data_IF_977928450474
#
_entry.id   IF_977928450474
#
_cell.length_a   1.000
_cell.length_b   1.000
_cell.length_c   1.000
_cell.angle_alpha   90.00
_cell.angle_beta   90.00
_cell.angle_gamma   90.00
#
_symmetry.space_group_name_H-M   'P 1'
#
loop_
_entity.id
_entity.type
_entity.pdbx_description
1 polymer ?
#
# COMPACT_ATOMS: atom_id res chain seq x y z
N UNK A 1 -20.81 12.35 -13.58
CA UNK A 1 -21.10 10.95 -13.22
C UNK A 1 -19.64 10.71 -13.35
N UNK A 2 -18.47 10.75 -12.26
CA UNK A 2 -17.65 10.20 -12.44
C UNK A 2 -17.37 8.66 -12.57
N UNK A 3 -16.80 8.20 -13.14
CA UNK A 3 -16.53 6.78 -13.96
C UNK A 3 -15.49 6.19 -13.34
N UNK A 4 -15.48 4.84 -12.50
CA UNK A 4 -14.15 4.24 -11.65
C UNK A 4 -12.82 4.72 -12.14
N UNK A 5 -12.63 5.39 -13.49
CA UNK A 5 -11.51 5.10 -14.00
C UNK A 5 -11.08 6.38 -13.72
N UNK A 6 -12.09 7.61 -13.72
CA UNK A 6 -11.42 9.38 -13.01
C UNK A 6 -11.67 9.46 -11.24
N UNK A 7 -11.67 7.86 -11.03
CA UNK A 7 -11.39 8.18 -9.27
C UNK A 7 -10.08 7.46 -9.16
N UNK A 8 -9.50 6.52 -9.64
CA UNK A 8 -8.41 5.69 -10.00
C UNK A 8 -7.57 6.67 -10.29
N UNK A 9 -7.58 7.31 -11.60
CA UNK A 9 -6.70 8.16 -11.94
C UNK A 9 -6.41 9.35 -11.10
N UNK A 10 -7.05 9.75 -10.15
CA UNK A 10 -7.29 11.35 -9.25
C UNK A 10 -6.88 10.76 -8.10
N UNK A 11 -6.64 9.37 -7.35
CA UNK A 11 -5.73 8.41 -6.66
C UNK A 11 -4.82 8.50 -6.89
N UNK A 12 -4.27 7.84 -8.26
CA UNK A 12 -2.80 7.73 -9.06
C UNK A 12 -2.27 9.07 -8.67
N UNK A 13 -2.56 10.02 -9.24
CA UNK A 13 -2.47 11.57 -9.33
C UNK A 13 -1.82 12.05 -7.47
N UNK A 14 -3.04 11.77 -6.99
CA UNK A 14 -2.44 12.32 -5.67
C UNK A 14 -1.36 11.29 -4.81
N UNK A 15 -0.92 10.31 -5.17
CA UNK A 15 -0.21 9.12 -4.70
C UNK A 15 1.16 9.42 -5.18
N UNK A 16 1.21 10.42 -6.51
CA UNK A 16 2.80 11.65 -6.40
C UNK A 16 3.53 11.81 -5.54
N UNK A 17 2.90 12.63 -4.47
CA UNK A 17 3.07 13.33 -2.80
C UNK A 17 3.45 12.27 -2.26
N UNK A 18 4.94 11.85 -2.15
CA UNK A 18 5.52 10.86 -0.59
C UNK A 18 4.51 11.03 0.10
N UNK A 19 4.11 12.35 0.52
CA UNK A 19 3.32 12.28 2.05
C UNK A 19 1.94 11.60 1.94
N UNK A 20 1.32 11.81 0.83
CA UNK A 20 0.05 11.05 0.66
C UNK A 20 -0.34 9.83 0.24
N UNK A 21 1.23 9.12 -0.11
CA UNK A 21 1.28 7.67 -0.35
C UNK A 21 1.69 7.03 1.03
N UNK A 22 2.31 7.51 2.10
CA UNK A 22 2.86 7.57 3.32
C UNK A 22 1.21 7.24 3.79
N UNK A 23 0.67 8.26 4.29
CA UNK A 23 -1.13 8.34 4.92
C UNK A 23 -1.91 7.39 3.88
N UNK A 24 -1.83 7.30 2.82
CA UNK A 24 -2.84 6.15 2.23
C UNK A 24 -2.09 4.76 2.86
N UNK A 25 -0.89 4.44 2.66
CA UNK A 25 -0.67 2.83 3.15
C UNK A 25 -1.14 2.52 4.83
N UNK A 26 -0.76 3.74 5.92
CA UNK A 26 -0.62 4.08 6.99
C UNK A 26 -2.49 3.70 7.58
N UNK A 27 -3.40 4.05 6.76
CA UNK A 27 -4.35 4.34 7.17
C UNK A 27 -4.93 3.11 6.31
N UNK A 28 -4.26 1.91 5.66
CA UNK A 28 -4.66 0.72 4.99
C UNK A 28 -3.95 -0.08 6.51
N UNK A 29 -3.22 -0.23 6.63
CA UNK A 29 -2.42 -0.70 7.81
C UNK A 29 -3.66 -0.65 8.95
N UNK A 30 -4.08 0.55 9.23
CA UNK A 30 -4.90 0.58 10.72
C UNK A 30 -6.44 0.26 10.45
N UNK A 31 -6.95 -0.38 8.77
CA UNK A 31 -8.18 -0.71 9.18
C UNK A 31 -8.11 -2.28 9.52
N UNK A 32 -9.86 -1.79 10.43
CA UNK A 32 -9.91 -2.85 10.91
C UNK A 32 -10.81 -3.96 9.49
N UNK A 33 -10.71 -5.31 10.24
CA UNK A 33 -10.41 -6.58 9.46
C UNK A 33 -10.71 -6.45 7.77
N UNK A 34 -9.33 -5.53 7.75
CA UNK A 34 -9.54 -5.26 5.77
C UNK A 34 -9.73 -6.47 5.40
N UNK A 35 -9.81 -6.33 3.69
CA UNK A 35 -9.84 -6.97 2.70
C UNK A 35 -8.85 -7.77 2.44
N UNK A 36 -8.29 -8.84 2.12
CA UNK A 36 -7.25 -9.33 1.69
C UNK A 36 -6.15 -8.74 0.76
N UNK A 37 -6.85 -8.16 -0.38
CA UNK A 37 -6.31 -7.73 -1.69
C UNK A 37 -6.49 -6.06 -0.90
N UNK A 38 -6.82 -5.74 -0.26
CA UNK A 38 -6.23 -4.31 0.32
C UNK A 38 -5.07 -3.48 -0.05
N UNK A 39 -4.65 -5.02 1.24
CA UNK A 39 -3.30 -4.10 0.72
C UNK A 39 -2.05 -3.90 -0.25
N UNK A 40 -2.61 -5.39 -1.02
CA UNK A 40 -1.90 -5.26 -1.96
C UNK A 40 -2.28 -4.98 -3.14
N UNK A 41 -3.60 -4.02 -3.35
CA UNK A 41 -3.91 -2.82 -4.01
C UNK A 41 -3.70 -1.43 -3.92
N UNK A 42 -3.47 -1.39 -2.74
CA UNK A 42 -3.03 0.06 -2.29
C UNK A 42 -1.33 -0.38 -2.59
N UNK A 43 -0.72 -1.15 -2.82
CA UNK A 43 0.82 -0.81 -2.60
C UNK A 43 1.00 -0.72 -4.17
N UNK A 44 0.00 -1.79 -4.59
CA UNK A 44 0.38 -1.29 -6.37
C UNK A 44 -0.03 -0.17 -7.06
N UNK A 45 -0.89 0.79 -6.18
CA UNK A 45 -1.54 2.44 -6.78
C UNK A 45 -0.21 3.08 -5.97
N UNK A 46 0.32 3.14 -5.16
CA UNK A 46 1.51 3.67 -5.23
C UNK A 46 2.73 3.18 -6.06
N UNK A 47 2.86 2.05 -6.52
CA UNK A 47 3.85 1.39 -6.82
C UNK A 47 3.73 2.40 -8.93
N UNK A 48 2.51 2.54 -9.35
CA UNK A 48 1.95 2.84 -10.27
C UNK A 48 2.02 4.36 -10.47
N UNK A 49 1.94 5.01 -9.16
CA UNK A 49 2.45 6.29 -8.89
C UNK A 49 3.25 6.65 -9.21
N UNK A 50 4.21 6.09 -8.90
CA UNK A 50 6.26 5.97 -8.96
C UNK A 50 6.33 5.63 -10.33
N UNK A 51 5.86 4.44 -10.90
CA UNK A 51 6.10 4.76 -12.08
C UNK A 51 5.64 5.78 -13.11
N UNK A 52 4.87 6.35 -12.92
CA UNK A 52 4.15 7.88 -13.87
C UNK A 52 5.63 8.48 -13.62
N UNK A 53 5.88 8.76 -12.32
CA UNK A 53 6.92 9.55 -11.92
C UNK A 53 8.15 9.35 -12.36
N UNK A 54 8.61 8.26 -13.12
CA UNK A 54 10.03 7.59 -13.55
C UNK A 54 11.08 7.65 -12.44
N UNK A 55 10.37 7.40 -11.12
CA UNK A 55 11.27 7.47 -10.12
C UNK A 55 11.14 6.33 -8.75
N UNK A 56 11.11 5.04 -9.42
CA UNK A 56 10.95 3.67 -9.11
C UNK A 56 12.08 3.18 -9.52
N UNK A 57 12.96 2.57 -8.94
CA UNK A 57 14.32 1.93 -9.46
C UNK A 57 14.09 0.70 -9.68
N UNK A 58 14.49 -0.22 -10.31
CA UNK A 58 14.69 -1.38 -10.93
C UNK A 58 14.35 -2.14 -9.61
N UNK A 59 15.17 -2.42 -8.71
CA UNK A 59 15.19 -3.19 -7.49
C UNK A 59 13.98 -3.11 -6.42
N UNK A 60 13.17 -1.78 -6.53
CA UNK A 60 12.15 -1.47 -6.33
C UNK A 60 10.98 -2.26 -6.69
N UNK A 61 11.12 -2.21 -8.09
CA UNK A 61 10.01 -2.99 -9.00
C UNK A 61 10.23 -4.80 -8.95
N UNK A 62 11.42 -5.08 -8.61
CA UNK A 62 11.48 -6.59 -8.44
C UNK A 62 11.28 -7.26 -6.79
N UNK A 63 11.29 -6.23 -5.79
CA UNK A 63 11.01 -6.99 -4.79
C UNK A 63 9.13 -6.09 -4.83
N UNK A 64 8.47 -5.47 -5.21
CA UNK A 64 7.64 -5.42 -5.21
C UNK A 64 6.71 -6.48 -5.75
N UNK A 65 7.17 -7.08 -6.95
CA UNK A 65 6.77 -8.30 -7.82
C UNK A 65 6.50 -9.26 -6.72
N UNK A 66 7.67 -9.60 -5.36
CA UNK A 66 7.81 -11.01 -4.87
C UNK A 66 7.03 -10.87 -3.63
N UNK A 67 7.19 -9.72 -3.27
CA UNK A 67 5.97 -9.19 -2.34
C UNK A 67 4.90 -9.53 -2.37
N UNK A 68 4.28 -8.89 -3.88
CA UNK A 68 2.64 -8.98 -4.54
C UNK A 68 2.16 -10.64 -4.54
N UNK A 69 3.47 -11.17 -4.98
CA UNK A 69 3.30 -12.86 -5.31
C UNK A 69 3.09 -13.46 -3.74
N UNK A 70 3.40 -12.79 -3.04
CA UNK A 70 3.34 -13.56 -1.30
C UNK A 70 2.27 -13.00 -0.90
N UNK A 71 1.89 -11.71 -0.98
CA UNK A 71 0.58 -11.16 -0.51
C UNK A 71 -0.71 -11.89 -1.25
N UNK A 72 -0.89 -11.90 -2.75
CA UNK A 72 -1.75 -13.34 -3.51
C UNK A 72 -1.62 -14.35 -3.10
N UNK A 73 -0.46 -15.18 -2.45
CA UNK A 73 -0.74 -16.22 -2.17
C UNK A 73 -1.29 -16.60 -0.85
N UNK A 74 -0.65 -15.52 0.05
CA UNK A 74 -1.19 -15.50 1.74
C UNK A 74 -2.57 -14.71 1.88
N UNK A 75 -2.85 -13.68 1.08
CA UNK A 75 -3.87 -13.02 1.86
C UNK A 75 -2.71 -11.79 2.61
N UNK A 76 -1.63 -11.67 2.70
CA UNK A 76 -1.34 -10.79 3.93
C UNK A 76 -1.02 -11.47 5.27
N UNK A 77 -1.78 -12.28 5.25
CA UNK A 77 -1.93 -12.62 6.79
C UNK A 77 -0.73 -12.68 8.10
N UNK A 78 0.29 -12.35 7.28
CA UNK A 78 1.40 -12.24 7.83
C UNK A 78 1.76 -11.00 8.36
N UNK A 79 1.19 -10.33 7.62
CA UNK A 79 1.68 -8.51 7.50
C UNK A 79 0.43 -8.29 8.75
N UNK A 80 -0.82 -8.97 8.63
CA UNK A 80 -2.24 -8.68 9.56
C UNK A 80 -2.11 -9.10 10.96
N UNK A 81 -1.31 -10.78 11.11
CA UNK A 81 -0.91 -10.93 12.34
C UNK A 81 -0.41 -10.13 12.99
N UNK A 82 1.00 -9.55 12.29
CA UNK A 82 1.95 -8.51 13.29
C UNK A 82 1.26 -7.18 13.81
N UNK A 83 0.66 -6.78 13.09
CA UNK A 83 -0.18 -5.59 13.39
C UNK A 83 -0.72 -5.65 14.62
N UNK A 84 -1.67 -6.94 14.66
CA UNK A 84 -2.37 -7.35 15.45
C UNK A 84 -1.99 -7.61 17.26
N UNK A 85 -0.79 -8.33 16.80
CA UNK A 85 0.64 -8.34 17.57
C UNK A 85 0.85 -7.17 18.34
N UNK A 86 1.03 -6.24 17.02
CA UNK A 86 1.80 -4.78 17.83
C UNK A 86 0.79 -4.04 18.60
N UNK A 87 -0.47 -4.45 18.28
CA UNK A 87 -1.66 -3.59 18.91
C UNK A 87 -2.06 -4.44 20.35
N UNK A 88 -1.79 -5.50 20.77
CA UNK A 88 -1.90 -6.17 21.63
C UNK A 88 -0.93 -5.99 22.99
N UNK A 89 0.53 -5.88 22.06
CA UNK A 89 1.67 -4.96 22.70
C UNK A 89 1.48 -3.72 23.33
N UNK A 90 0.66 -3.21 22.74
CA UNK A 90 0.45 -1.26 22.88
C UNK A 90 1.17 -0.57 21.77
N UNK A 91 2.23 -1.43 20.99
CA UNK A 91 2.61 -0.64 19.48
C UNK A 91 1.81 -0.16 18.67
N UNK A 92 2.22 1.25 18.01
CA UNK A 92 1.53 1.27 16.50
C UNK A 92 2.66 1.72 15.45
N UNK A 93 2.43 1.22 13.90
CA UNK A 93 2.95 1.28 12.95
C UNK A 93 2.54 2.27 12.46
N UNK A 94 3.73 2.61 11.83
CA UNK A 94 3.25 4.29 11.50
C UNK A 94 4.56 4.57 10.35
N UNK A 95 4.02 4.89 8.96
CA UNK A 95 4.47 5.06 7.38
C UNK A 95 5.53 6.80 7.40
N UNK A 96 6.72 6.73 7.32
CA UNK A 96 6.84 8.40 7.19
C UNK A 96 8.21 8.46 6.10
N UNK A 97 7.88 9.69 5.57
CA UNK A 97 8.84 9.45 4.46
C UNK A 97 10.44 9.61 5.26
N UNK A 98 11.43 9.00 3.83
CA UNK A 98 13.08 8.65 4.32
C UNK A 98 14.10 9.58 3.90
#
# INVERSE_FOLDING_TARGET
MRTSDSYQEYLIESLQEPEEAAAYIEAILEAENPEKELLSSALKDIIDARLRMNNLSEQAQITWEQLNKMLLETGGAEIYNLLVLLDILGFRISVNIK
#
